data_IF_350375418682
#
_entry.id   IF_350375418682
#
_cell.length_a   1.000
_cell.length_b   1.000
_cell.length_c   1.000
_cell.angle_alpha   90.00
_cell.angle_beta   90.00
_cell.angle_gamma   90.00
#
_symmetry.space_group_name_H-M   'P 1'
#
loop_
_entity.id
_entity.type
_entity.pdbx_description
1 polymer ?
#
# COMPACT_ATOMS: atom_id res chain seq x y z
N UNK A 1 -30.14 14.73 41.27
CA UNK A 1 -30.94 14.37 40.17
C UNK A 1 -29.57 14.06 39.32
N UNK A 2 -28.64 13.37 39.04
CA UNK A 2 -27.76 13.16 38.37
C UNK A 2 -27.93 12.06 36.74
N UNK A 3 -28.18 12.59 36.16
CA UNK A 3 -28.36 11.78 34.76
C UNK A 3 -27.36 11.29 34.14
N UNK A 4 -26.99 9.66 34.25
CA UNK A 4 -25.90 9.06 33.54
C UNK A 4 -26.55 9.13 31.85
N UNK A 5 -25.47 9.32 31.14
CA UNK A 5 -25.49 8.92 29.42
C UNK A 5 -25.22 7.38 29.79
N UNK A 6 -25.91 7.06 28.34
CA UNK A 6 -26.43 5.51 28.03
C UNK A 6 -25.36 5.24 27.44
N UNK A 7 -24.13 4.04 28.20
CA UNK A 7 -22.99 3.54 27.46
C UNK A 7 -23.83 2.87 26.61
N UNK A 8 -23.81 2.69 25.27
CA UNK A 8 -23.90 2.10 24.07
C UNK A 8 -22.45 1.03 24.23
N UNK A 9 -22.87 -0.32 24.62
CA UNK A 9 -22.33 -1.49 23.96
C UNK A 9 -22.39 -2.26 23.16
N UNK A 10 -21.72 -2.15 22.49
CA UNK A 10 -21.41 -3.29 21.17
C UNK A 10 -21.54 -4.99 21.79
N UNK A 11 -22.21 -5.48 21.14
CA UNK A 11 -21.76 -6.66 21.11
C UNK A 11 -20.59 -7.28 20.76
N UNK A 12 -19.38 -8.01 21.92
CA UNK A 12 -18.36 -8.39 21.17
C UNK A 12 -18.35 -9.58 20.66
N UNK A 13 -18.59 -9.62 19.05
CA UNK A 13 -18.37 -10.43 17.88
C UNK A 13 -17.55 -11.35 18.39
N UNK A 14 -17.98 -12.40 18.75
CA UNK A 14 -16.82 -13.91 18.97
C UNK A 14 -16.28 -14.50 17.64
N UNK A 15 -16.47 -13.87 16.42
CA UNK A 15 -15.72 -13.84 14.95
C UNK A 15 -14.80 -12.99 15.14
N UNK A 16 -13.48 -13.96 14.75
CA UNK A 16 -12.36 -12.77 14.93
C UNK A 16 -11.92 -12.46 13.74
N UNK A 17 -11.95 -10.78 14.03
CA UNK A 17 -12.22 -9.89 12.31
C UNK A 17 -10.37 -10.25 11.54
N UNK A 18 -11.14 -11.22 10.36
CA UNK A 18 -9.81 -11.40 9.30
C UNK A 18 -8.95 -10.33 9.63
N UNK A 19 -7.45 -10.55 9.62
CA UNK A 19 -6.70 -9.21 9.79
C UNK A 19 -6.28 -8.98 8.42
N UNK A 20 -6.12 -8.08 7.95
CA UNK A 20 -5.87 -7.78 6.08
C UNK A 20 -4.52 -7.58 6.15
N UNK A 21 -4.01 -8.18 4.84
CA UNK A 21 -2.72 -7.27 4.75
C UNK A 21 -3.17 -6.81 3.10
N UNK A 22 -2.65 -5.67 3.11
CA UNK A 22 -2.77 -4.78 1.38
C UNK A 22 -0.87 -4.52 1.01
N UNK A 23 -1.11 -5.07 -0.37
CA UNK A 23 0.09 -4.87 -1.09
C UNK A 23 -0.29 -4.26 -1.95
N UNK A 24 0.64 -3.58 -2.69
CA UNK A 24 1.20 -2.89 -3.70
C UNK A 24 1.48 -3.37 -4.70
N UNK A 25 1.27 -4.19 -5.66
CA UNK A 25 2.20 -5.19 -7.08
C UNK A 25 2.57 -3.78 -7.74
N UNK A 26 3.66 -3.88 -7.77
CA UNK A 26 4.55 -3.24 -8.87
C UNK A 26 5.20 -3.38 -10.12
N UNK A 27 5.03 -3.39 -11.63
CA UNK A 27 5.55 -3.91 -12.77
C UNK A 27 5.97 -2.44 -13.63
N UNK A 28 7.14 -2.71 -14.02
CA UNK A 28 7.96 -1.74 -14.99
C UNK A 28 8.75 -2.30 -16.30
N UNK A 29 8.69 -2.33 -17.82
CA UNK A 29 9.46 -2.96 -18.68
C UNK A 29 10.70 -2.71 -18.58
N UNK A 30 11.53 -3.47 -18.52
CA UNK A 30 13.55 -3.68 -18.04
C UNK A 30 13.68 -2.78 -19.58
N UNK A 31 13.19 -3.00 -20.49
CA UNK A 31 13.57 -2.23 -21.64
C UNK A 31 13.43 -0.94 -21.97
N UNK A 32 12.04 -0.45 -21.11
CA UNK A 32 12.24 1.01 -21.51
C UNK A 32 12.82 1.55 -19.79
N UNK A 33 13.00 1.15 -19.15
CA UNK A 33 13.63 1.28 -17.99
C UNK A 33 15.37 1.73 -18.48
N UNK A 34 15.86 0.71 -19.32
CA UNK A 34 16.72 0.70 -20.13
C UNK A 34 16.93 1.50 -21.05
N UNK A 35 15.87 1.97 -21.99
CA UNK A 35 15.88 3.34 -22.99
C UNK A 35 15.97 4.96 -22.39
N UNK A 36 15.65 4.74 -21.19
CA UNK A 36 15.47 5.63 -20.26
C UNK A 36 16.98 5.74 -18.97
N UNK A 37 17.91 4.85 -19.50
CA UNK A 37 19.12 5.30 -18.81
C UNK A 37 18.47 4.89 -17.01
N UNK A 38 17.46 4.28 -16.76
CA UNK A 38 17.64 4.03 -15.06
C UNK A 38 17.98 3.13 -15.00
N UNK A 39 18.45 1.48 -15.45
CA UNK A 39 18.08 0.42 -15.30
C UNK A 39 20.09 -0.10 -14.65
N UNK A 40 20.25 -0.61 -13.80
CA UNK A 40 19.56 -1.49 -12.90
C UNK A 40 18.94 -0.70 -11.62
N UNK A 41 19.35 0.60 -11.15
CA UNK A 41 19.06 1.24 -9.96
C UNK A 41 18.23 2.03 -9.88
N UNK A 42 16.86 1.90 -10.55
CA UNK A 42 15.66 2.27 -10.53
C UNK A 42 14.97 1.87 -9.43
N UNK A 43 13.94 2.94 -8.85
CA UNK A 43 13.26 2.23 -7.38
C UNK A 43 11.52 2.93 -7.91
N UNK A 44 10.79 2.21 -7.71
CA UNK A 44 9.05 2.62 -7.52
C UNK A 44 9.43 2.97 -5.75
N UNK A 45 8.77 4.21 -5.69
CA UNK A 45 8.37 4.54 -3.87
C UNK A 45 6.96 4.90 -4.22
N UNK A 46 6.20 4.19 -2.82
CA UNK A 46 4.79 4.55 -2.32
C UNK A 46 4.73 5.56 -1.62
N UNK A 47 3.74 6.17 -1.49
CA UNK A 47 3.40 6.86 -0.20
C UNK A 47 2.00 7.28 -0.10
N UNK A 48 1.82 7.26 1.44
CA UNK A 48 0.51 7.44 1.21
C UNK A 48 0.21 8.77 2.00
N UNK A 49 -0.36 9.86 1.15
CA UNK A 49 -0.36 11.09 1.05
C UNK A 49 0.41 11.63 -0.24
N UNK A 50 0.58 13.09 -0.26
CA UNK A 50 1.59 13.59 -1.19
C UNK A 50 2.71 13.65 -0.68
N UNK A 51 3.87 13.08 -2.25
CA UNK A 51 5.14 12.98 -1.86
C UNK A 51 5.67 14.41 -1.49
N UNK A 52 7.02 14.22 -1.16
CA UNK A 52 7.45 15.95 -0.71
C UNK A 52 8.00 15.97 -2.63
N UNK A 53 8.21 17.71 -2.49
CA UNK A 53 8.22 17.76 -3.92
C UNK A 53 9.71 17.87 -4.07
N UNK A 54 10.56 17.78 -3.29
CA UNK A 54 11.99 17.36 -4.02
C UNK A 54 12.23 16.01 -4.02
N UNK A 55 12.90 15.21 -5.17
CA UNK A 55 13.04 13.70 -5.25
C UNK A 55 13.99 13.32 -4.41
N UNK A 56 14.83 14.28 -4.02
CA UNK A 56 15.95 13.84 -3.04
C UNK A 56 15.37 13.57 -1.42
N UNK A 57 14.17 14.05 -1.21
CA UNK A 57 13.65 13.81 0.20
C UNK A 57 12.87 12.69 0.12
N UNK A 58 12.67 11.79 -0.83
CA UNK A 58 11.43 11.06 -1.15
C UNK A 58 11.98 9.77 -0.02
N UNK A 59 13.07 8.98 -0.16
CA UNK A 59 13.68 8.13 0.22
C UNK A 59 13.19 8.18 2.06
N UNK A 60 13.48 9.19 2.55
CA UNK A 60 13.34 9.65 3.84
C UNK A 60 12.23 10.28 4.49
N UNK A 61 10.78 10.35 3.50
CA UNK A 61 9.71 10.82 3.94
C UNK A 61 8.62 10.17 4.52
N UNK A 62 8.04 11.11 5.73
CA UNK A 62 7.47 10.39 6.66
C UNK A 62 6.24 9.33 6.24
N UNK A 63 5.66 9.98 5.45
CA UNK A 63 4.60 9.04 4.54
C UNK A 63 4.64 8.12 3.47
N UNK A 64 6.18 7.91 3.10
CA UNK A 64 6.45 6.62 2.23
C UNK A 64 5.93 4.79 2.97
N UNK A 65 5.59 4.44 2.47
CA UNK A 65 4.85 3.54 2.39
C UNK A 65 6.40 2.48 2.76
N UNK A 66 6.61 2.40 1.27
CA UNK A 66 7.77 1.34 0.74
C UNK A 66 8.46 1.73 -0.10
N UNK A 67 9.22 1.21 -0.62
CA UNK A 67 10.37 1.64 -1.87
C UNK A 67 10.47 -0.18 -2.55
N UNK A 68 10.41 0.06 -3.74
CA UNK A 68 11.34 -1.63 -4.40
C UNK A 68 11.95 -0.76 -5.20
N UNK A 69 13.45 -1.27 -5.23
CA UNK A 69 14.76 -1.02 -6.07
C UNK A 69 14.87 -2.40 -6.99
N UNK A 70 15.66 -2.35 -8.32
CA UNK A 70 15.93 -2.94 -9.12
C UNK A 70 15.04 -4.02 -9.77
N UNK A 71 13.69 -2.85 -10.42
CA UNK A 71 12.35 -3.54 -10.71
C UNK A 71 12.17 -3.68 -11.99
N UNK A 72 11.44 -5.17 -11.89
CA UNK A 72 10.60 -5.05 -13.09
C UNK A 72 9.63 -5.66 -12.74
N UNK A 73 9.42 -6.36 -11.75
CA UNK A 73 8.24 -6.54 -10.55
C UNK A 73 8.64 -6.78 -9.04
N UNK A 74 7.67 -5.93 -8.14
CA UNK A 74 7.85 -6.63 -7.00
C UNK A 74 6.83 -5.90 -6.23
N UNK A 75 7.09 -5.83 -4.70
CA UNK A 75 5.84 -6.14 -3.75
C UNK A 75 6.28 -5.11 -2.95
N UNK A 76 5.13 -4.04 -2.39
CA UNK A 76 5.25 -2.76 -1.66
C UNK A 76 4.05 -3.21 -0.60
N UNK A 77 4.64 -3.75 0.92
CA UNK A 77 3.42 -4.26 1.87
C UNK A 77 3.46 -2.57 2.42
N UNK A 78 2.02 -2.58 2.67
CA UNK A 78 1.32 -1.27 2.84
C UNK A 78 1.04 -1.21 4.84
N UNK A 79 0.55 -2.34 5.20
CA UNK A 79 0.47 -2.38 6.32
C UNK A 79 0.81 -1.38 7.68
N UNK A 80 2.19 -1.45 7.08
CA UNK A 80 3.03 -1.02 8.76
C UNK A 80 2.80 0.75 8.42
N UNK A 81 2.29 1.17 7.16
CA UNK A 81 2.10 2.65 6.98
C UNK A 81 0.82 3.13 6.82
N UNK A 82 -0.01 1.72 6.57
CA UNK A 82 -1.68 2.42 6.84
C UNK A 82 -2.14 2.53 9.00
N UNK A 83 -0.96 1.55 9.11
CA UNK A 83 -1.12 1.54 10.95
C UNK A 83 -0.61 3.50 11.77
N UNK A 84 -0.23 3.69 11.11
CA UNK A 84 0.25 5.39 10.91
C UNK A 84 -0.90 5.98 11.25
N UNK A 85 -1.80 5.63 10.73
CA UNK A 85 -3.39 6.13 10.51
C UNK A 85 -4.40 5.85 10.73
N UNK A 86 -4.58 4.38 11.16
CA UNK A 86 -5.90 3.63 11.46
C UNK A 86 -5.43 2.96 12.83
N UNK A 87 -6.31 2.34 13.99
CA UNK A 87 -6.01 1.32 14.84
C UNK A 87 -6.13 0.11 14.44
N UNK A 88 -4.81 -1.24 15.05
CA UNK A 88 -4.89 -2.50 15.11
C UNK A 88 -5.85 -2.78 14.65
N UNK A 89 -6.53 -3.51 13.84
CA UNK A 89 -7.55 -4.15 13.62
C UNK A 89 -8.86 -3.67 12.71
N UNK A 90 -8.89 -2.35 12.47
CA UNK A 90 -9.39 -1.29 11.56
C UNK A 90 -8.98 -1.55 9.91
N UNK A 91 -8.44 -2.80 9.77
CA UNK A 91 -7.79 -2.49 8.67
C UNK A 91 -9.13 -3.21 7.14
N UNK A 92 -10.15 -3.27 7.70
CA UNK A 92 -11.26 -3.61 7.01
C UNK A 92 -11.17 -2.80 5.38
N UNK A 93 -11.50 -3.68 4.15
CA UNK A 93 -11.57 -3.22 3.28
C UNK A 93 -12.86 -1.98 3.16
N UNK A 94 -13.49 -1.58 3.67
CA UNK A 94 -14.45 -0.73 3.36
C UNK A 94 -14.07 0.46 4.22
N UNK A 95 -12.78 0.38 4.76
CA UNK A 95 -12.15 2.07 5.19
C UNK A 95 -11.10 2.19 4.71
N UNK A 96 -10.46 0.87 4.43
CA UNK A 96 -8.80 1.06 3.92
C UNK A 96 -9.08 1.53 1.99
N UNK A 97 -9.78 0.80 1.31
CA UNK A 97 -10.24 1.14 0.06
C UNK A 97 -10.13 2.52 -0.07
N UNK A 98 -11.23 3.00 0.08
CA UNK A 98 -11.86 4.62 -0.02
C UNK A 98 -10.24 5.37 0.30
N UNK A 99 -9.80 5.05 1.45
CA UNK A 99 -8.56 5.33 1.79
C UNK A 99 -7.61 5.65 1.10
N UNK A 100 -7.06 4.14 0.71
CA UNK A 100 -5.80 4.18 -0.28
C UNK A 100 -6.04 4.84 -1.82
N UNK A 101 -7.51 4.92 -2.38
CA UNK A 101 -7.89 5.33 -3.63
C UNK A 101 -7.52 6.95 -3.33
N UNK A 102 -7.47 7.82 -2.34
CA UNK A 102 -7.55 8.84 -2.19
C UNK A 102 -5.88 9.24 -2.02
N UNK A 103 -5.14 8.38 -1.10
CA UNK A 103 -4.13 8.84 -0.39
C UNK A 103 -2.50 7.96 -1.10
N UNK A 104 -3.02 6.81 -1.80
CA UNK A 104 -1.86 6.03 -1.86
C UNK A 104 -1.41 7.07 -3.78
N UNK A 105 0.26 7.08 -3.76
CA UNK A 105 0.42 7.60 -4.54
C UNK A 105 2.35 7.12 -4.85
N UNK A 106 2.65 7.22 -6.03
CA UNK A 106 4.17 6.42 -6.41
C UNK A 106 4.83 7.51 -7.38
N UNK A 107 6.05 7.57 -6.72
CA UNK A 107 6.97 8.31 -8.19
C UNK A 107 7.82 6.90 -8.12
N UNK A 108 9.13 7.25 -9.53
CA UNK A 108 10.03 6.18 -9.80
C UNK A 108 11.64 7.07 -9.89
N UNK A 109 12.77 6.45 -9.34
CA UNK A 109 13.26 7.51 -9.09
C UNK A 109 14.43 6.26 -9.60
N UNK A 110 15.39 7.25 -10.40
CA UNK A 110 16.57 6.65 -11.06
C UNK A 110 17.71 6.67 -9.44
N UNK A 111 18.46 5.93 -9.75
CA UNK A 111 19.80 5.72 -8.81
C UNK A 111 20.80 6.78 -8.46
N UNK A 112 20.61 7.86 -9.80
CA UNK A 112 21.15 9.15 -8.90
C UNK A 112 20.65 10.13 -8.25
N UNK A 113 19.07 9.55 -7.90
CA UNK A 113 18.07 10.32 -6.97
C UNK A 113 17.33 11.08 -8.28
N UNK A 114 17.55 11.08 -9.90
CA UNK A 114 16.91 12.04 -10.37
C UNK A 114 15.07 11.19 -10.43
N UNK A 115 14.13 11.82 -10.69
CA UNK A 115 12.63 11.10 -11.07
C UNK A 115 12.42 10.93 -12.53
N UNK A 116 12.23 10.19 -12.96
CA UNK A 116 11.56 9.64 -13.86
C UNK A 116 9.62 9.29 -14.10
N UNK A 117 8.94 9.23 -15.36
CA UNK A 117 7.80 8.55 -15.79
C UNK A 117 7.56 7.58 -16.41
N UNK A 118 8.27 6.23 -16.31
CA UNK A 118 7.77 5.28 -17.44
C UNK A 118 6.61 5.24 -17.64
N UNK A 119 6.29 4.97 -19.02
CA UNK A 119 4.12 4.75 -19.30
C UNK A 119 4.48 3.15 -18.85
N UNK A 120 5.57 2.68 -19.37
CA UNK A 120 4.81 0.79 -18.92
C UNK A 120 4.53 0.79 -17.15
N UNK A 121 4.90 1.31 -16.47
CA UNK A 121 4.88 0.93 -14.93
C UNK A 121 3.18 0.87 -14.67
N UNK A 122 3.22 0.18 -14.04
CA UNK A 122 1.99 -0.64 -13.47
C UNK A 122 1.76 -0.59 -12.10
N UNK A 123 1.24 -0.15 -11.35
CA UNK A 123 0.48 -0.28 -9.38
C UNK A 123 -0.80 -1.02 -9.75
N UNK A 124 -1.11 -2.00 -8.98
CA UNK A 124 -2.26 -2.71 -9.00
C UNK A 124 -1.97 -3.28 -7.01
N UNK A 125 -3.17 -2.79 -6.62
CA UNK A 125 -3.24 -3.22 -4.85
C UNK A 125 -4.15 -4.40 -5.04
N UNK A 126 -3.69 -5.21 -4.23
CA UNK A 126 -4.83 -6.21 -3.55
C UNK A 126 -4.25 -6.34 -2.00
N UNK A 127 -5.67 -6.83 -1.49
CA UNK A 127 -5.59 -7.73 -0.37
C UNK A 127 -5.68 -8.97 0.17
N UNK A 128 -5.24 -9.40 1.13
CA UNK A 128 -5.08 -11.01 1.33
C UNK A 128 -5.96 -11.22 2.80
N UNK A 129 -6.99 -11.48 2.92
CA UNK A 129 -7.55 -11.60 4.56
C UNK A 129 -6.35 -12.93 5.44
N UNK A 130 -5.98 -12.36 6.36
CA UNK A 130 -5.46 -13.24 7.28
C UNK A 130 -5.98 -14.09 7.85
N UNK A 131 -6.13 -15.32 8.73
CA UNK A 131 -6.36 -16.02 9.81
C UNK A 131 -5.50 -16.39 11.05
N UNK A 132 -5.61 -16.78 12.06
CA UNK A 132 -4.37 -17.19 13.11
C UNK A 132 -5.71 -18.51 13.55
N UNK A 133 -5.77 -19.55 12.79
CA UNK A 133 -6.02 -20.57 13.65
C UNK A 133 -5.60 -21.02 15.16
N UNK A 134 -6.74 -21.49 16.08
CA UNK A 134 -5.79 -22.48 17.02
C UNK A 134 -4.70 -23.03 16.62
N UNK A 135 -4.08 -22.80 17.54
CA UNK A 135 -2.50 -23.48 17.95
C UNK A 135 -1.49 -23.20 16.36
N UNK A 136 -1.95 -22.41 15.34
CA UNK A 136 -1.23 -21.85 14.10
C UNK A 136 0.29 -20.90 14.60
N UNK A 137 1.67 -21.19 14.97
CA UNK A 137 2.19 -20.22 15.03
C UNK A 137 1.84 -19.05 13.59
N UNK A 138 1.37 -19.43 12.37
CA UNK A 138 1.75 -18.12 11.51
C UNK A 138 0.11 -18.09 11.20
N UNK A 139 0.40 -16.76 10.34
CA UNK A 139 -1.48 -16.56 9.48
C UNK A 139 -1.42 -17.84 8.13
N UNK A 140 -2.81 -18.12 8.23
CA UNK A 140 -2.92 -18.47 6.77
C UNK A 140 -3.29 -17.43 6.15
N UNK A 141 -3.15 -17.32 4.86
CA UNK A 141 -3.57 -16.33 3.68
C UNK A 141 -5.42 -16.98 3.34
N UNK A 142 -6.09 -16.17 3.41
CA UNK A 142 -7.45 -16.65 2.52
C UNK A 142 -7.16 -16.49 1.14
N UNK A 143 -8.37 -15.90 0.40
CA UNK A 143 -8.41 -15.51 -1.08
C UNK A 143 -8.01 -13.81 -0.91
N UNK A 144 -6.69 -13.88 -1.71
CA UNK A 144 -6.94 -12.98 -2.73
C UNK A 144 -7.23 -11.52 -3.59
N UNK A 145 -7.94 -10.58 -2.88
CA UNK A 145 -8.98 -9.75 -3.82
C UNK A 145 -8.34 -8.52 -4.04
N UNK A 146 -8.33 -8.23 -5.63
CA UNK A 146 -7.16 -7.05 -6.48
C UNK A 146 -8.38 -6.06 -6.65
N UNK A 147 -7.82 -5.24 -6.23
CA UNK A 147 -8.79 -3.62 -6.17
C UNK A 147 -7.91 -2.58 -6.98
N UNK A 148 -8.21 -3.06 -8.41
CA UNK A 148 -8.12 -2.17 -9.66
C UNK A 148 -8.36 -0.87 -9.42
N UNK A 149 -9.74 -0.26 -8.84
CA UNK A 149 -10.20 0.78 -8.63
C UNK A 149 -9.59 2.19 -7.78
N UNK A 150 -8.68 1.58 -6.92
CA UNK A 150 -7.68 2.23 -5.94
C UNK A 150 -6.25 3.10 -7.17
N UNK A 151 -6.23 2.18 -8.00
CA UNK A 151 -5.52 2.81 -9.06
C UNK A 151 -5.86 3.37 -9.90
N UNK A 152 -6.98 2.89 -10.49
CA UNK A 152 -8.00 2.86 -11.96
C UNK A 152 -7.71 4.69 -12.31
N UNK A 153 -7.55 4.84 -14.20
CA UNK A 153 -7.53 5.93 -14.21
C UNK A 153 -6.66 7.00 -14.30
N UNK A 154 -5.46 6.74 -13.27
CA UNK A 154 -4.05 7.24 -12.50
C UNK A 154 -3.08 6.96 -13.50
N UNK A 155 -2.33 7.51 -14.23
CA UNK A 155 -0.84 7.66 -14.85
C UNK A 155 -0.19 6.14 -14.21
N UNK A 156 0.00 5.37 -14.83
CA UNK A 156 0.32 4.23 -14.59
C UNK A 156 -0.19 3.37 -13.53
N UNK A 157 -1.78 3.19 -13.17
CA UNK A 157 -2.32 2.49 -12.66
C UNK A 157 -3.48 1.85 -13.81
N UNK A 158 -3.64 0.42 -13.05
CA UNK A 158 -4.85 -0.45 -13.76
C UNK A 158 -6.32 -0.70 -13.55
#
# INVERSE_FOLDING_TARGET
MSSSAPTISYPESTIPRPLWEYVAHIRVSVDELRDLQAAPAASVRVFLGSPPSGPTEWPTAVNLAGAKGNINEGYVHLNAAISRHFQPGLFNPEVIVPYLTKTLQWRVQKGNGSPIEPESLNVIVFATPLSYPPDSICPVSGQRTYYKDITYGRKAGS
#
